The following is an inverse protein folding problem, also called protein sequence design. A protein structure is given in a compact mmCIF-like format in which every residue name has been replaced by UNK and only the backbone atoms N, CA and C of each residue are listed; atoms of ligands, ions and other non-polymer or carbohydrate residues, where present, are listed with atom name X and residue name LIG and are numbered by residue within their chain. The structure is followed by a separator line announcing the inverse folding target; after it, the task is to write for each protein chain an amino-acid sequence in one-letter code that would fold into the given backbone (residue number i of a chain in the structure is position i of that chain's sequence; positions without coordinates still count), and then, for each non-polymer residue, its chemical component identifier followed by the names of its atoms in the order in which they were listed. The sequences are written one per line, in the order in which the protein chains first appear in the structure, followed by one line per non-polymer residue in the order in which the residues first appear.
data_IF_797841376505
#
_entry.id   IF_797841376505
#
_cell.length_a   1.000
_cell.length_b   1.000
_cell.length_c   1.000
_cell.angle_alpha   90.00
_cell.angle_beta   90.00
_cell.angle_gamma   90.00
#
_symmetry.space_group_name_H-M   'P 1'
#
loop_
_entity.id
_entity.type
_entity.pdbx_description
1 polymer ?
#
# COMPACT_ATOMS: atom_id res chain seq x y z
N UNK A 1 -45.23 29.22 -48.15
CA UNK A 1 -45.11 29.41 -47.13
C UNK A 1 -44.37 28.17 -47.34
N UNK A 2 -42.77 28.19 -46.17
CA UNK A 2 -41.22 27.24 -46.14
C UNK A 2 -41.68 26.90 -44.37
N UNK A 3 -41.86 24.98 -45.00
CA UNK A 3 -41.43 24.16 -43.80
C UNK A 3 -40.93 22.70 -44.77
N UNK A 4 -39.76 22.51 -44.91
CA UNK A 4 -38.87 21.57 -43.62
C UNK A 4 -39.63 20.68 -42.71
N UNK A 5 -39.60 19.24 -42.65
CA UNK A 5 -38.28 18.41 -42.96
C UNK A 5 -38.87 17.19 -43.30
N UNK A 6 -37.24 16.36 -43.52
CA UNK A 6 -37.06 15.34 -43.75
C UNK A 6 -37.88 14.15 -42.86
N UNK A 7 -37.73 12.60 -43.23
CA UNK A 7 -38.65 11.46 -42.57
C UNK A 7 -37.73 10.85 -41.40
N UNK A 8 -38.54 10.08 -40.60
CA UNK A 8 -38.39 9.30 -39.65
C UNK A 8 -37.56 8.37 -39.31
N UNK A 9 -36.41 8.95 -39.04
CA UNK A 9 -35.12 8.21 -38.69
C UNK A 9 -35.79 8.14 -36.96
N UNK A 10 -35.95 7.29 -36.52
CA UNK A 10 -35.27 6.36 -35.22
C UNK A 10 -37.06 5.61 -34.73
N UNK A 11 -36.71 4.33 -35.49
CA UNK A 11 -37.25 3.50 -34.88
C UNK A 11 -36.41 2.56 -34.52
N UNK A 12 -35.73 2.72 -32.84
CA UNK A 12 -34.65 2.08 -32.47
C UNK A 12 -35.64 2.03 -31.01
N UNK A 13 -35.58 0.10 -31.16
CA UNK A 13 -36.85 0.38 -29.66
C UNK A 13 -36.18 0.07 -28.30
N UNK A 14 -36.09 0.78 -27.40
CA UNK A 14 -35.34 0.65 -26.15
C UNK A 14 -35.41 0.06 -25.31
N UNK A 15 -35.89 -1.34 -25.53
CA UNK A 15 -35.61 -2.80 -25.07
C UNK A 15 -34.35 -3.18 -25.43
N UNK A 16 -34.15 -2.92 -26.78
CA UNK A 16 -32.96 -3.91 -27.35
C UNK A 16 -31.29 -3.11 -26.44
N UNK A 17 -31.77 -2.26 -26.15
CA UNK A 17 -30.37 -1.49 -25.23
C UNK A 17 -30.24 -1.88 -23.74
N UNK A 18 -31.65 -2.35 -23.33
CA UNK A 18 -31.64 -2.84 -21.81
C UNK A 18 -31.08 -4.28 -21.84
N UNK A 19 -31.22 -4.90 -23.00
CA UNK A 19 -30.80 -6.27 -23.13
C UNK A 19 -29.51 -6.26 -23.55
N UNK A 20 -28.51 -5.71 -24.08
CA UNK A 20 -27.29 -5.47 -24.37
C UNK A 20 -26.22 -5.40 -23.08
N UNK A 21 -26.86 -4.74 -21.81
CA UNK A 21 -26.24 -4.75 -20.68
C UNK A 21 -26.20 -6.23 -19.95
N UNK A 22 -27.26 -7.02 -20.03
CA UNK A 22 -27.59 -8.18 -19.09
C UNK A 22 -27.59 -9.18 -20.12
N UNK A 23 -27.39 -9.30 -20.95
CA UNK A 23 -26.55 -10.80 -22.19
C UNK A 23 -25.31 -10.70 -22.46
N UNK A 24 -24.46 -10.28 -21.56
CA UNK A 24 -22.82 -10.59 -21.68
C UNK A 24 -22.43 -11.56 -20.55
N UNK A 25 -23.66 -12.53 -20.82
CA UNK A 25 -23.79 -13.66 -19.51
C UNK A 25 -22.34 -15.04 -20.19
N UNK A 26 -21.12 -14.89 -19.94
CA UNK A 26 -20.55 -15.67 -19.15
C UNK A 26 -19.86 -17.09 -20.49
N UNK A 27 -18.85 -16.79 -20.79
CA UNK A 27 -18.26 -17.95 -21.69
C UNK A 27 -17.04 -18.24 -20.58
N UNK A 28 -17.24 -19.51 -20.75
CA UNK A 28 -16.05 -20.26 -19.35
C UNK A 28 -14.83 -19.69 -19.15
N UNK A 29 -14.20 -18.53 -20.06
CA UNK A 29 -12.94 -18.67 -20.32
C UNK A 29 -12.92 -17.22 -19.53
N UNK A 30 -14.19 -16.22 -19.52
CA UNK A 30 -14.14 -15.47 -19.28
C UNK A 30 -13.75 -14.66 -17.92
N UNK A 31 -13.97 -15.20 -16.59
CA UNK A 31 -14.27 -15.04 -15.26
C UNK A 31 -13.09 -14.55 -14.94
N UNK A 32 -11.37 -14.79 -15.51
CA UNK A 32 -10.51 -14.22 -14.66
C UNK A 32 -10.28 -12.83 -15.68
N UNK A 33 -10.43 -12.52 -16.66
CA UNK A 33 -10.39 -11.43 -17.54
C UNK A 33 -11.38 -9.87 -17.19
N UNK A 34 -13.24 -10.80 -16.54
CA UNK A 34 -13.49 -9.30 -16.11
C UNK A 34 -13.70 -9.41 -14.59
N UNK A 35 -12.68 -10.04 -13.59
CA UNK A 35 -12.41 -9.75 -12.49
C UNK A 35 -11.03 -9.48 -12.18
N UNK A 36 -10.29 -8.78 -13.05
CA UNK A 36 -9.13 -7.83 -13.21
C UNK A 36 -8.63 -7.53 -11.78
N UNK A 37 -7.49 -7.49 -10.89
CA UNK A 37 -7.20 -7.69 -9.46
C UNK A 37 -6.95 -6.16 -8.93
N UNK A 38 -7.52 -5.31 -9.85
CA UNK A 38 -7.38 -3.86 -10.02
C UNK A 38 -8.33 -2.98 -9.04
N UNK A 39 -7.93 -1.98 -8.22
CA UNK A 39 -8.85 -1.20 -7.52
C UNK A 39 -8.32 -0.26 -6.64
N UNK A 40 -9.59 0.65 -6.15
CA UNK A 40 -9.15 1.60 -5.57
C UNK A 40 -9.68 1.72 -3.76
N UNK A 41 -9.17 2.92 -3.00
CA UNK A 41 -9.07 2.87 -1.52
C UNK A 41 -10.64 2.72 -1.22
N UNK A 42 -11.78 3.10 -1.81
CA UNK A 42 -13.09 2.92 -1.93
C UNK A 42 -13.89 2.08 -2.02
N UNK A 43 -13.43 0.90 -2.57
CA UNK A 43 -13.40 -0.54 -2.62
C UNK A 43 -13.70 -0.50 -4.41
N UNK A 44 -13.23 0.54 -5.00
CA UNK A 44 -13.94 0.89 -6.64
C UNK A 44 -12.91 -0.33 -7.31
N UNK A 45 -13.20 -1.08 -8.22
CA UNK A 45 -12.57 -1.95 -9.03
C UNK A 45 -12.50 -1.32 -10.37
N UNK A 46 -11.72 -1.59 -11.22
CA UNK A 46 -10.93 -1.14 -12.90
C UNK A 46 -9.49 -0.46 -12.63
N UNK A 47 -10.01 0.56 -13.30
CA UNK A 47 -8.28 1.33 -13.68
C UNK A 47 -8.45 2.96 -13.09
N UNK A 48 -7.46 3.35 -12.76
CA UNK A 48 -7.71 4.79 -11.76
C UNK A 48 -8.43 5.67 -12.84
N UNK A 49 -8.36 5.30 -13.79
CA UNK A 49 -9.27 6.92 -14.35
C UNK A 49 -10.77 6.45 -14.12
N UNK A 50 -11.23 5.21 -13.96
CA UNK A 50 -12.40 4.56 -14.41
C UNK A 50 -13.39 5.74 -13.22
N UNK A 51 -14.77 5.70 -13.63
CA UNK A 51 -15.99 5.91 -12.82
C UNK A 51 -16.04 4.88 -11.59
N UNK A 52 -16.92 5.39 -10.68
CA UNK A 52 -17.28 4.92 -9.33
C UNK A 52 -18.47 3.59 -9.68
N UNK A 53 -18.08 2.46 -10.79
CA UNK A 53 -18.66 1.38 -10.91
C UNK A 53 -19.29 0.21 -10.72
N UNK A 54 -18.12 -0.24 -10.07
CA UNK A 54 -18.30 -1.85 -9.88
C UNK A 54 -17.28 -1.93 -8.28
N UNK A 55 -18.24 -2.32 -7.63
CA UNK A 55 -17.29 -2.36 -5.55
C UNK A 55 -16.81 -3.91 -5.75
N UNK A 56 -15.32 -3.77 -6.35
CA UNK A 56 -14.82 -4.90 -6.19
C UNK A 56 -13.14 -4.68 -5.55
N UNK A 57 -12.41 -5.24 -4.74
CA UNK A 57 -10.80 -5.19 -4.82
C UNK A 57 -10.86 -7.11 -4.27
N UNK A 58 -9.57 -7.28 -5.09
CA UNK A 58 -9.56 -9.03 -4.81
C UNK A 58 -8.81 -8.90 -3.45
N UNK A 59 -9.74 -10.13 -2.55
CA UNK A 59 -9.03 -10.32 -0.73
C UNK A 59 -7.48 -10.56 -1.10
N UNK A 60 -6.79 -10.93 -2.61
CA UNK A 60 -5.11 -10.91 -1.97
C UNK A 60 -4.12 -9.79 -2.22
N UNK A 61 -4.75 -8.22 -2.84
CA UNK A 61 -4.33 -7.06 -2.55
C UNK A 61 -4.25 -7.24 -1.41
N UNK A 62 -5.47 -6.83 -0.77
CA UNK A 62 -5.90 -6.76 0.85
C UNK A 62 -4.72 -8.00 1.98
N UNK A 63 -4.71 -9.05 1.43
CA UNK A 63 -3.73 -9.84 2.46
C UNK A 63 -2.46 -9.56 2.42
N UNK A 64 -1.85 -9.58 0.97
CA UNK A 64 -0.67 -9.12 0.49
C UNK A 64 0.08 -7.50 1.67
N UNK A 65 -1.28 -6.60 1.10
CA UNK A 65 -0.73 -5.12 1.83
C UNK A 65 -0.73 -4.95 3.04
N UNK A 66 -1.52 -5.70 3.80
CA UNK A 66 -1.73 -6.03 5.22
C UNK A 66 -0.41 -6.66 5.93
N UNK A 67 -0.07 -8.11 5.47
CA UNK A 67 1.26 -8.55 5.92
C UNK A 67 2.27 -7.72 5.39
N UNK A 68 2.38 -7.43 4.16
CA UNK A 68 3.62 -6.47 4.04
C UNK A 68 3.87 -5.09 5.29
N UNK A 69 2.69 -4.84 5.72
CA UNK A 69 2.82 -3.53 6.59
C UNK A 69 3.32 -4.41 8.13
N UNK A 70 2.52 -5.36 8.31
CA UNK A 70 2.87 -5.70 9.35
C UNK A 70 4.12 -6.07 9.45
N UNK A 71 4.88 -7.41 8.67
CA UNK A 71 5.89 -7.93 8.57
C UNK A 71 6.89 -6.44 9.05
N UNK A 72 6.85 -5.50 8.12
CA UNK A 72 7.60 -4.63 8.34
C UNK A 72 7.65 -3.90 9.85
N UNK A 73 6.80 -3.59 10.14
CA UNK A 73 6.83 -2.89 11.81
C UNK A 73 7.27 -3.94 12.62
N UNK A 74 6.63 -5.45 12.64
CA UNK A 74 7.09 -6.27 13.95
C UNK A 74 8.55 -6.52 13.53
N UNK A 75 9.03 -6.59 12.03
CA UNK A 75 10.76 -6.93 11.90
C UNK A 75 11.32 -5.30 12.58
N UNK A 76 10.87 -4.21 11.93
CA UNK A 76 11.45 -3.33 12.71
C UNK A 76 11.87 -3.13 14.23
N UNK A 77 10.04 -3.50 15.43
CA UNK A 77 10.04 -3.25 16.59
C UNK A 77 10.65 -4.61 17.33
N UNK A 78 11.07 -5.50 16.61
CA UNK A 78 12.22 -6.61 16.81
C UNK A 78 13.77 -5.90 16.83
N UNK A 79 13.94 -5.53 16.39
CA UNK A 79 15.27 -4.64 16.49
C UNK A 79 15.38 -3.85 17.33
N UNK A 80 13.95 -3.02 18.18
CA UNK A 80 14.02 -2.04 19.15
C UNK A 80 14.08 -2.68 20.49
N UNK A 81 13.68 -4.08 20.26
CA UNK A 81 13.20 -5.02 21.69
C UNK A 81 14.54 -5.73 21.76
N UNK A 82 14.99 -6.23 20.54
CA UNK A 82 16.63 -6.59 20.65
C UNK A 82 17.43 -5.62 21.14
N UNK A 83 17.73 -4.35 20.88
CA UNK A 83 18.48 -3.67 21.18
C UNK A 83 18.65 -3.37 22.88
N UNK A 84 16.88 -3.13 23.51
CA UNK A 84 17.28 -3.13 24.61
C UNK A 84 17.12 -3.93 25.74
N UNK A 85 16.92 -5.57 25.08
CA UNK A 85 17.41 -6.38 25.95
C UNK A 85 18.89 -6.36 26.38
N UNK A 86 19.68 -6.45 25.41
CA UNK A 86 20.65 -6.53 24.89
C UNK A 86 21.16 -5.62 26.03
N UNK A 87 20.97 -4.09 25.96
CA UNK A 87 21.40 -2.72 26.75
C UNK A 87 21.13 -3.25 28.69
N UNK A 88 19.86 -3.57 28.75
CA UNK A 88 19.35 -3.94 30.57
C UNK A 88 20.57 -5.14 30.48
N UNK A 89 21.05 -6.27 29.89
CA UNK A 89 21.48 -7.92 29.73
C UNK A 89 22.73 -6.78 30.18
N UNK A 90 23.46 -5.47 29.93
CA UNK A 90 24.87 -5.04 30.06
C UNK A 90 24.51 -4.21 30.86
N UNK A 91 23.36 -3.66 31.12
CA UNK A 91 23.22 -3.34 32.39
C UNK A 91 23.52 -1.31 32.20
N UNK A 92 23.19 -0.69 30.96
CA UNK A 92 23.46 0.62 30.78
C UNK A 92 22.36 1.33 29.93
N UNK A 93 21.06 0.64 30.22
CA UNK A 93 19.39 0.72 29.86
C UNK A 93 19.35 1.96 30.02
N UNK A 94 19.83 2.53 31.22
CA UNK A 94 19.53 3.98 32.10
C UNK A 94 19.77 5.20 31.62
N UNK A 95 21.21 4.62 31.46
CA UNK A 95 22.19 5.37 30.91
C UNK A 95 23.71 5.03 31.54
N UNK A 96 24.75 5.57 31.25
CA UNK A 96 26.28 5.32 32.01
C UNK A 96 25.94 6.28 33.22
N UNK A 97 27.11 5.50 33.76
CA UNK A 97 27.64 6.21 35.27
C UNK A 97 28.54 7.11 35.45
N UNK A 98 27.96 8.22 35.65
CA UNK A 98 29.01 9.67 35.85
C UNK A 98 30.27 9.52 36.54
N UNK A 99 30.69 8.54 37.09
CA UNK A 99 32.08 8.28 37.82
C UNK A 99 33.04 7.19 37.41
N UNK A 100 32.18 6.48 36.23
CA UNK A 100 32.60 5.50 35.18
C UNK A 100 32.35 5.42 33.22
N UNK A 101 33.02 6.45 33.39
CA UNK A 101 32.77 7.23 32.05
C UNK A 101 33.80 6.40 31.18
N UNK A 102 33.16 5.29 30.41
CA UNK A 102 34.46 4.89 29.44
C UNK A 102 35.35 5.47 28.58
N UNK A 103 35.21 6.52 28.18
CA UNK A 103 35.62 7.31 26.91
C UNK A 103 36.90 8.41 27.62
N UNK A 104 36.39 8.14 29.21
CA UNK A 104 37.51 9.25 29.89
C UNK A 104 38.66 8.10 29.92
N UNK A 105 38.77 6.61 30.08
CA UNK A 105 39.99 5.79 30.34
C UNK A 105 40.29 4.98 28.53
N UNK A 106 39.92 5.84 27.27
CA UNK A 106 40.48 5.59 26.32
C UNK A 106 41.40 6.20 25.73
N UNK A 107 42.31 5.79 25.13
CA UNK A 107 43.38 6.31 24.05
C UNK A 107 42.98 7.10 23.25
N UNK A 108 43.48 8.89 23.03
CA UNK A 108 42.88 9.54 22.25
C UNK A 108 43.02 9.04 20.68
N UNK A 109 42.38 8.61 19.80
CA UNK A 109 42.72 8.67 18.08
C UNK A 109 43.74 9.31 17.80
N UNK A 110 43.44 10.90 18.09
CA UNK A 110 45.01 11.87 17.70
C UNK A 110 45.68 11.73 18.31
N UNK A 111 46.94 11.52 18.23
CA UNK A 111 47.96 11.20 19.09
C UNK A 111 48.82 12.60 19.29
N UNK A 112 48.47 13.65 18.54
CA UNK A 112 49.00 15.20 18.65
C UNK A 112 48.65 16.44 19.35
N UNK A 113 47.57 16.08 20.25
CA UNK A 113 47.03 17.25 21.30
C UNK A 113 47.21 17.13 22.45
N UNK A 114 48.42 16.39 23.20
CA UNK A 114 49.06 16.18 24.59
C UNK A 114 50.47 16.03 24.22
N UNK A 115 51.04 16.61 23.23
CA UNK A 115 52.54 16.81 23.41
C UNK A 115 52.99 18.02 23.95
N UNK A 116 52.02 19.35 23.82
CA UNK A 116 52.53 20.46 23.85
C UNK A 116 51.91 21.07 25.49
N UNK A 117 51.72 20.26 26.72
CA UNK A 117 51.32 21.05 27.69
C UNK A 117 52.37 20.34 28.80
#
# INVERSE_FOLDING_TARGET
MAASDRPHENLIFPEEAEKRHTTLARTPFSGIYDDAPLGSFNSVGGVAIEINAVNYVSPRSWLATSHFVLGFFLFGGSFVAWGRARAAAAGFEKGIDRDLEPVLFMTPLNRDIRSNI
#
